data_IF_365716981698
#
_entry.id   IF_365716981698
#
_cell.length_a   1.000
_cell.length_b   1.000
_cell.length_c   1.000
_cell.angle_alpha   90.00
_cell.angle_beta   90.00
_cell.angle_gamma   90.00
#
_symmetry.space_group_name_H-M   'P 1'
#
loop_
_entity.id
_entity.type
_entity.pdbx_description
1 polymer ?
#
# COMPACT_ATOMS: atom_id res chain seq x y z
N UNK A 1 21.75 -18.90 15.66
CA UNK A 1 20.14 -18.59 15.23
C UNK A 1 19.72 -17.13 16.75
N UNK A 2 20.07 -16.11 16.12
CA UNK A 2 19.47 -15.70 16.88
C UNK A 2 18.13 -14.89 17.24
N UNK A 3 17.49 -15.65 18.06
CA UNK A 3 16.64 -16.22 18.58
C UNK A 3 15.45 -14.22 18.96
N UNK A 4 14.70 -13.71 18.04
CA UNK A 4 14.14 -12.45 17.66
C UNK A 4 13.50 -12.25 19.52
N UNK A 5 13.84 -11.82 20.71
CA UNK A 5 13.85 -11.67 21.88
C UNK A 5 12.63 -10.70 22.20
N UNK A 6 11.83 -10.60 21.49
CA UNK A 6 10.13 -9.40 21.68
C UNK A 6 10.36 -9.45 23.23
N UNK A 7 10.53 -8.73 24.15
CA UNK A 7 9.72 -8.27 25.36
C UNK A 7 8.34 -8.93 25.43
N UNK A 8 7.69 -8.97 26.49
CA UNK A 8 6.05 -8.98 26.78
C UNK A 8 5.17 -8.39 26.57
N UNK A 9 5.97 -7.09 26.85
CA UNK A 9 4.94 -5.36 26.29
C UNK A 9 5.17 -5.30 24.72
N UNK A 10 6.00 -5.67 24.20
CA UNK A 10 6.55 -5.03 22.67
C UNK A 10 5.44 -5.85 21.98
N UNK A 11 4.58 -7.51 22.42
CA UNK A 11 4.45 -8.10 21.75
C UNK A 11 2.91 -7.80 20.74
N UNK A 12 2.28 -7.09 21.43
CA UNK A 12 1.03 -6.80 20.71
C UNK A 12 1.08 -5.98 20.09
N UNK A 13 1.72 -4.78 20.51
CA UNK A 13 2.46 -3.33 19.01
C UNK A 13 3.03 -4.36 17.92
N UNK A 14 3.70 -5.14 17.83
CA UNK A 14 4.55 -5.40 17.32
C UNK A 14 3.84 -6.47 16.06
N UNK A 15 2.94 -7.15 16.69
CA UNK A 15 2.13 -8.31 16.00
C UNK A 15 1.16 -7.38 15.00
N UNK A 16 0.34 -6.06 15.83
CA UNK A 16 -0.21 -5.36 14.95
C UNK A 16 0.39 -5.09 13.78
N UNK A 17 1.07 -4.37 14.19
CA UNK A 17 2.23 -3.63 12.67
C UNK A 17 2.46 -4.60 12.06
N UNK A 18 2.89 -6.03 12.22
CA UNK A 18 3.42 -7.03 11.72
C UNK A 18 1.91 -6.99 10.68
N UNK A 19 0.52 -7.18 11.17
CA UNK A 19 0.08 -7.65 10.07
C UNK A 19 -1.21 -6.41 9.40
N UNK A 20 -0.65 -5.32 9.83
CA UNK A 20 -0.82 -4.13 8.86
C UNK A 20 0.34 -3.89 7.75
N UNK A 21 1.37 -3.85 8.05
CA UNK A 21 2.40 -4.15 7.12
C UNK A 21 2.44 -5.32 6.14
N UNK A 22 1.93 -6.35 6.35
CA UNK A 22 1.26 -7.30 5.78
C UNK A 22 0.26 -7.06 4.44
N UNK A 23 -0.51 -6.41 5.26
CA UNK A 23 -2.10 -5.79 4.51
C UNK A 23 -1.39 -4.77 3.86
N UNK A 24 -0.78 -3.88 3.98
CA UNK A 24 -0.32 -2.88 3.20
C UNK A 24 0.78 -3.33 1.90
N UNK A 25 1.77 -3.93 2.28
CA UNK A 25 2.02 -4.91 0.97
C UNK A 25 1.07 -5.69 0.30
N UNK A 26 0.10 -6.66 0.75
CA UNK A 26 -0.74 -7.25 -0.14
C UNK A 26 -1.32 -6.41 -1.09
N UNK A 27 -1.99 -5.35 0.00
CA UNK A 27 -2.66 -4.15 -1.26
C UNK A 27 -1.88 -3.68 -2.26
N UNK A 28 -0.36 -3.39 -1.50
CA UNK A 28 0.57 -2.81 -3.36
C UNK A 28 0.58 -3.41 -4.10
N UNK A 29 0.98 -5.09 -3.75
CA UNK A 29 1.07 -6.14 -5.27
C UNK A 29 0.04 -6.53 -5.65
N UNK A 30 -1.42 -6.47 -5.37
CA UNK A 30 -2.48 -6.89 -5.95
C UNK A 30 -2.59 -5.29 -6.69
N UNK A 31 -2.55 -4.30 -6.14
CA UNK A 31 -3.10 -3.21 -6.84
C UNK A 31 -1.59 -2.83 -8.01
N UNK A 32 -0.60 -2.88 -7.78
CA UNK A 32 0.32 -2.80 -8.78
C UNK A 32 -0.31 -3.92 -10.09
N UNK A 33 -0.53 -5.14 -9.63
CA UNK A 33 -0.85 -6.41 -10.84
C UNK A 33 -2.38 -5.44 -11.45
N UNK A 34 -3.28 -4.78 -11.00
CA UNK A 34 -4.57 -4.80 -11.63
C UNK A 34 -4.34 -3.69 -12.18
N UNK A 35 -3.53 -2.30 -11.83
CA UNK A 35 -3.11 -1.11 -12.14
C UNK A 35 -2.49 -1.77 -13.66
N UNK A 36 -1.16 -2.17 -13.71
CA UNK A 36 -0.61 -2.95 -15.47
C UNK A 36 -1.39 -3.66 -15.89
N UNK A 37 -1.83 -4.61 -15.64
CA UNK A 37 -3.07 -5.31 -16.49
C UNK A 37 -4.29 -4.23 -17.14
N UNK A 38 -4.69 -3.78 -16.45
CA UNK A 38 -5.65 -2.33 -16.66
C UNK A 38 -5.11 -1.28 -17.76
N UNK A 39 -3.88 -1.14 -17.45
CA UNK A 39 -3.08 -0.14 -18.34
C UNK A 39 -2.79 -0.69 -19.69
N UNK A 40 -2.38 -1.82 -19.57
CA UNK A 40 -2.03 -2.21 -20.96
C UNK A 40 -3.00 -3.14 -21.72
N UNK A 41 -4.20 -3.29 -21.47
CA UNK A 41 -5.28 -3.42 -21.96
C UNK A 41 -5.67 -2.69 -22.82
N UNK A 42 -5.45 -1.65 -22.70
CA UNK A 42 -5.96 -0.08 -23.52
C UNK A 42 -4.70 0.96 -24.38
N UNK A 43 -3.73 1.10 -23.87
CA UNK A 43 -2.13 2.12 -23.98
C UNK A 43 -0.76 0.54 -24.32
N UNK A 44 -0.39 1.51 -25.42
CA UNK A 44 1.00 0.69 -25.51
C UNK A 44 2.18 1.14 -24.80
N UNK A 45 2.97 -0.38 -24.01
CA UNK A 45 3.67 -0.08 -23.04
C UNK A 45 4.67 1.08 -23.66
N UNK A 46 4.68 1.76 -24.57
CA UNK A 46 5.80 3.33 -24.95
C UNK A 46 5.20 4.09 -24.27
N UNK A 47 4.21 4.07 -23.73
CA UNK A 47 3.63 5.13 -22.60
C UNK A 47 3.93 4.89 -21.07
N UNK A 48 4.47 3.50 -20.69
CA UNK A 48 4.93 3.81 -19.10
C UNK A 48 6.22 4.74 -18.54
N UNK A 49 7.28 4.85 -19.89
CA UNK A 49 7.75 6.12 -19.12
C UNK A 49 7.63 6.99 -18.95
N UNK A 50 6.27 7.46 -19.83
CA UNK A 50 5.99 9.02 -19.68
C UNK A 50 5.08 8.69 -18.08
N UNK A 51 4.60 7.63 -17.80
CA UNK A 51 3.57 7.54 -16.49
C UNK A 51 4.48 7.82 -15.47
N UNK A 52 6.03 7.15 -15.55
CA UNK A 52 6.58 7.48 -14.27
C UNK A 52 7.19 8.20 -13.74
N UNK A 53 7.72 9.10 -15.25
CA UNK A 53 7.87 10.89 -15.29
C UNK A 53 6.44 11.16 -14.08
N UNK A 54 5.44 11.44 -15.22
CA UNK A 54 4.27 11.51 -14.18
C UNK A 54 3.93 11.83 -12.79
N UNK A 55 3.85 10.20 -12.32
CA UNK A 55 4.04 9.94 -11.12
C UNK A 55 5.28 10.64 -10.33
N UNK A 56 6.26 10.89 -11.06
CA UNK A 56 7.25 11.34 -10.03
C UNK A 56 6.97 13.17 -9.70
N UNK A 57 6.35 13.50 -10.32
CA UNK A 57 6.11 14.99 -10.77
C UNK A 57 4.70 15.03 -9.27
N UNK A 58 3.92 14.40 -9.48
CA UNK A 58 2.54 14.58 -8.75
C UNK A 58 2.90 13.84 -7.42
N UNK A 59 3.97 12.85 -7.71
CA UNK A 59 4.63 12.73 -5.85
C UNK A 59 5.37 13.65 -5.46
N UNK A 60 6.03 14.38 -5.85
CA UNK A 60 6.49 15.53 -4.95
C UNK A 60 5.42 16.52 -4.52
N UNK A 61 4.14 17.03 -5.86
CA UNK A 61 3.87 17.73 -4.85
C UNK A 61 2.36 17.27 -3.75
N UNK A 62 2.14 15.84 -3.62
CA UNK A 62 1.84 14.91 -2.67
C UNK A 62 2.45 14.97 -1.54
N UNK A 63 3.89 14.93 -1.76
CA UNK A 63 4.47 14.56 -0.25
C UNK A 63 4.39 16.01 0.39
N UNK A 64 4.66 17.52 -0.40
CA UNK A 64 4.93 18.54 -0.11
C UNK A 64 3.61 18.75 0.59
N UNK A 65 1.91 18.62 -0.20
CA UNK A 65 0.66 18.83 0.76
C UNK A 65 0.51 17.57 1.76
N UNK A 66 0.87 16.75 1.45
CA UNK A 66 0.88 15.44 2.91
C UNK A 66 1.44 16.22 3.98
N UNK A 67 3.15 16.43 4.28
CA UNK A 67 3.84 16.63 4.99
C UNK A 67 2.80 18.54 5.98
N UNK A 68 2.04 19.17 4.94
CA UNK A 68 1.89 20.32 5.24
C UNK A 68 0.54 20.18 5.96
N UNK A 69 -0.41 19.12 5.17
CA UNK A 69 -1.61 18.71 6.18
C UNK A 69 -1.53 17.79 7.33
N UNK A 70 -0.49 17.24 7.41
CA UNK A 70 -0.99 16.23 8.28
C UNK A 70 0.46 16.99 9.57
N UNK A 71 1.15 17.84 9.51
CA UNK A 71 1.92 18.81 11.02
C UNK A 71 1.36 18.46 11.80
N UNK A 72 1.62 18.36 13.00
CA UNK A 72 1.01 18.22 14.11
C UNK A 72 -0.37 17.36 14.15
N UNK A 73 -0.87 16.75 13.62
CA UNK A 73 -1.88 15.68 13.57
C UNK A 73 -1.05 14.35 14.54
N UNK A 74 -2.18 13.19 15.05
CA UNK A 74 -2.10 12.66 15.26
C UNK A 74 -1.57 11.32 14.47
N UNK A 75 -0.78 10.63 14.48
CA UNK A 75 -0.71 9.65 13.37
C UNK A 75 -1.24 8.56 12.90
N UNK A 76 -2.50 8.03 14.16
CA UNK A 76 -3.10 7.13 14.05
C UNK A 76 -4.37 7.69 13.01
N UNK A 77 -4.82 8.85 13.79
CA UNK A 77 -5.93 9.65 12.86
C UNK A 77 -5.60 9.94 11.29
N UNK A 78 -4.20 10.12 11.18
CA UNK A 78 -3.93 10.61 9.77
C UNK A 78 -3.88 9.41 9.08
N UNK A 79 -3.91 8.11 9.31
CA UNK A 79 -3.85 6.80 8.68
C UNK A 79 -5.49 6.05 9.00
N UNK A 80 -6.29 6.57 9.43
CA UNK A 80 -7.60 6.11 9.87
C UNK A 80 -8.13 6.92 8.40
N UNK A 81 -8.01 8.35 8.51
CA UNK A 81 -8.08 9.07 7.03
C UNK A 81 -8.29 8.90 6.03
N UNK A 82 -7.24 8.61 6.03
CA UNK A 82 -6.38 8.38 4.46
C UNK A 82 -6.43 7.16 4.02
N UNK A 83 -6.81 6.29 4.66
CA UNK A 83 -7.11 4.95 4.77
C UNK A 83 -8.61 4.92 3.78
N UNK A 84 -9.02 5.40 4.69
CA UNK A 84 -11.04 5.46 4.49
C UNK A 84 -10.57 6.43 3.06
N UNK A 85 -10.24 7.82 3.11
CA UNK A 85 -10.15 8.26 1.52
C UNK A 85 -9.37 7.33 0.05
N UNK A 86 -8.32 6.72 0.77
CA UNK A 86 -7.70 5.64 -0.29
C UNK A 86 -9.16 5.02 -0.73
N UNK A 87 -9.47 3.87 -0.06
CA UNK A 87 -10.44 2.97 -0.31
C UNK A 87 -11.95 3.51 -1.03
N UNK A 88 -12.37 4.63 -0.79
CA UNK A 88 -13.55 5.41 -1.34
C UNK A 88 -12.65 5.39 -2.48
N UNK A 89 -11.92 6.47 -2.61
CA UNK A 89 -11.55 6.63 -4.32
C UNK A 89 -11.31 5.91 -5.19
N UNK A 90 -10.79 4.61 -4.59
CA UNK A 90 -10.42 3.27 -5.30
C UNK A 90 -12.02 3.03 -5.68
N UNK A 91 -12.33 2.81 -4.66
CA UNK A 91 -14.15 1.89 -5.21
C UNK A 91 -14.76 3.18 -6.62
N UNK A 92 -14.48 4.31 -5.83
CA UNK A 92 -14.97 5.37 -7.49
C UNK A 92 -14.58 5.32 -8.43
N UNK A 93 -13.46 5.24 -8.74
CA UNK A 93 -12.19 4.80 -9.61
C UNK A 93 -12.75 3.51 -10.51
N UNK A 94 -13.15 2.05 -9.67
CA UNK A 94 -13.55 1.18 -10.30
C UNK A 94 -14.98 1.01 -11.09
N UNK A 95 -15.55 2.11 -11.08
CA UNK A 95 -16.97 2.35 -11.19
C UNK A 95 -16.47 2.79 -13.11
N UNK A 96 -15.47 3.04 -13.37
CA UNK A 96 -15.52 3.84 -14.69
C UNK A 96 -13.80 3.75 -15.30
N UNK A 97 -13.48 2.42 -15.39
CA UNK A 97 -12.54 1.33 -15.98
C UNK A 97 -12.17 1.75 -17.57
N UNK A 98 -12.50 3.19 -17.79
CA UNK A 98 -11.78 3.56 -19.40
C UNK A 98 -11.32 5.05 -20.09
N UNK A 99 -10.63 5.11 -20.79
CA UNK A 99 -10.20 6.35 -21.37
C UNK A 99 -9.42 6.72 -20.64
N UNK A 100 -9.79 7.81 -20.20
CA UNK A 100 -8.85 8.45 -19.70
C UNK A 100 -8.56 8.34 -17.86
N UNK A 101 -9.76 7.75 -17.36
CA UNK A 101 -9.79 7.08 -16.11
C UNK A 101 -8.41 5.96 -15.91
N UNK A 102 -8.17 5.13 -17.03
CA UNK A 102 -6.94 3.97 -16.88
C UNK A 102 -5.80 5.24 -16.46
N UNK A 103 -5.05 6.25 -16.96
CA UNK A 103 -4.18 6.99 -16.53
C UNK A 103 -4.33 7.23 -14.89
N UNK A 104 -5.26 7.86 -14.56
CA UNK A 104 -5.53 8.18 -13.70
C UNK A 104 -5.40 7.22 -12.42
N UNK A 105 -6.43 6.12 -12.36
CA UNK A 105 -6.28 4.65 -11.44
C UNK A 105 -4.73 4.45 -11.30
N UNK A 106 -3.57 4.59 -12.32
CA UNK A 106 -2.34 4.09 -12.64
C UNK A 106 -1.66 5.14 -11.49
N UNK A 107 -1.49 6.17 -12.01
CA UNK A 107 -0.99 7.66 -10.85
C UNK A 107 -1.53 7.03 -9.26
N UNK A 108 -2.72 7.23 -9.09
CA UNK A 108 -3.09 7.58 -7.77
C UNK A 108 -3.16 6.00 -7.43
N UNK A 109 -3.10 4.87 -7.86
CA UNK A 109 -2.95 3.53 -6.79
C UNK A 109 -1.18 3.81 -6.64
N UNK A 110 -0.49 4.38 -7.06
CA UNK A 110 1.29 4.70 -6.73
C UNK A 110 1.07 5.75 -5.67
N UNK A 111 0.69 6.78 -5.67
CA UNK A 111 0.13 7.46 -4.61
C UNK A 111 -0.37 6.97 -3.23
N UNK A 112 -1.49 6.04 -3.17
CA UNK A 112 -1.85 5.07 -2.11
C UNK A 112 -0.88 4.42 -1.78
N UNK A 113 -0.19 3.38 -2.45
CA UNK A 113 0.99 2.74 -2.35
C UNK A 113 2.04 3.68 -1.20
N UNK A 114 2.74 4.53 -1.99
CA UNK A 114 3.62 4.87 -1.61
C UNK A 114 3.30 5.93 -0.08
N UNK A 115 2.07 6.51 -0.15
CA UNK A 115 1.65 7.06 1.00
C UNK A 115 1.92 5.95 1.87
N UNK A 116 0.70 5.10 2.01
CA UNK A 116 0.66 3.80 3.17
C UNK A 116 1.81 3.28 3.27
N UNK A 117 2.78 3.30 2.69
CA UNK A 117 4.36 2.66 3.18
C UNK A 117 4.94 3.49 4.06
N UNK A 118 4.65 5.10 3.79
CA UNK A 118 5.55 5.92 4.37
C UNK A 118 4.82 5.65 5.55
N UNK A 119 3.54 6.44 5.46
CA UNK A 119 2.73 6.59 7.00
C UNK A 119 3.03 5.11 7.62
N UNK A 120 3.04 3.98 7.43
CA UNK A 120 4.15 2.77 8.18
C UNK A 120 5.17 3.18 8.63
N UNK A 121 5.95 3.77 8.07
CA UNK A 121 6.72 3.59 8.61
C UNK A 121 7.19 4.95 9.61
N UNK A 122 6.59 6.07 9.40
CA UNK A 122 6.65 7.36 10.82
C UNK A 122 6.06 6.30 12.10
N UNK A 123 4.66 5.69 11.96
CA UNK A 123 4.03 4.78 13.09
C UNK A 123 5.13 4.13 14.10
N UNK A 124 5.38 3.08 12.92
CA UNK A 124 6.29 2.08 13.55
C UNK A 124 7.59 3.22 14.12
N UNK A 125 8.05 3.95 13.79
CA UNK A 125 8.99 4.68 14.47
C UNK A 125 8.96 5.42 15.43
N UNK A 126 7.53 6.03 15.47
CA UNK A 126 7.02 6.54 16.81
C UNK A 126 7.04 5.82 18.07
N UNK A 127 6.64 4.03 17.27
CA UNK A 127 6.08 2.96 18.91
C UNK A 127 7.23 2.50 19.18
N UNK A 128 8.08 2.46 18.81
CA UNK A 128 9.40 2.00 18.85
C UNK A 128 10.62 2.71 18.86
N UNK A 129 11.46 2.94 19.91
CA UNK A 129 12.65 3.44 20.00
C UNK A 129 13.98 2.39 19.11
N UNK A 130 14.57 3.26 18.81
CA UNK A 130 16.20 2.93 17.57
C UNK A 130 16.44 1.45 18.24
N UNK A 131 16.59 0.86 19.65
CA UNK A 131 16.90 -0.29 19.90
C UNK A 131 16.30 -1.07 19.96
N UNK A 132 14.60 -1.18 20.25
CA UNK A 132 13.58 -1.91 19.79
C UNK A 132 13.64 -2.10 18.49
N UNK A 133 13.93 -1.12 17.33
CA UNK A 133 13.57 -1.08 16.37
C UNK A 133 14.35 -1.99 15.30
N UNK A 134 15.72 -1.99 15.45
CA UNK A 134 16.79 -2.78 15.33
C UNK A 134 16.43 -4.41 15.43
N UNK A 135 15.46 -4.73 16.31
CA UNK A 135 14.73 -6.07 16.65
C UNK A 135 13.70 -6.39 15.25
N UNK A 136 12.71 -5.67 15.83
CA UNK A 136 11.19 -5.48 15.36
C UNK A 136 11.22 -5.30 13.96
N UNK A 137 11.87 -4.61 13.54
CA UNK A 137 11.85 -4.15 12.00
C UNK A 137 12.13 -5.11 10.55
N UNK A 138 13.24 -6.04 11.63
CA UNK A 138 13.21 -7.57 10.76
C UNK A 138 12.06 -8.56 11.11
N UNK A 139 11.16 -8.06 12.02
CA UNK A 139 10.00 -8.92 12.06
C UNK A 139 9.19 -8.33 11.08
N UNK A 140 8.98 -7.07 11.15
CA UNK A 140 7.70 -6.04 10.42
C UNK A 140 7.86 -6.76 8.79
N UNK A 141 9.61 -6.71 8.32
CA UNK A 141 10.09 -6.94 7.10
C UNK A 141 9.49 -8.73 6.51
N UNK A 142 9.52 -9.27 7.48
CA UNK A 142 8.90 -10.48 7.50
C UNK A 142 7.77 -10.97 6.93
N UNK A 143 6.77 -9.71 7.00
CA UNK A 143 5.29 -9.24 7.39
C UNK A 143 5.08 -9.04 5.56
N UNK A 144 6.01 -8.33 4.88
CA UNK A 144 6.07 -8.19 3.50
C UNK A 144 6.34 -9.75 2.51
N UNK A 145 7.35 -9.99 3.45
CA UNK A 145 7.71 -10.75 2.48
C UNK A 145 6.60 -12.53 2.67
N UNK A 146 5.81 -12.54 3.21
CA UNK A 146 4.84 -13.06 3.51
C UNK A 146 3.84 -12.20 2.56
N UNK A 147 3.40 -11.70 2.54
CA UNK A 147 2.67 -10.83 1.90
C UNK A 147 2.93 -11.10 0.13
N UNK A 148 4.39 -11.18 -0.33
CA UNK A 148 4.33 -11.25 -1.42
C UNK A 148 4.28 -12.77 -1.95
N UNK A 149 4.99 -13.47 -0.98
CA UNK A 149 4.60 -14.85 -1.17
C UNK A 149 2.90 -15.30 -1.22
N UNK A 150 2.15 -14.52 -0.19
CA UNK A 150 0.41 -14.94 -0.75
C UNK A 150 0.05 -14.47 -1.82
N UNK A 151 0.61 -13.69 -2.53
CA UNK A 151 0.41 -12.19 -3.51
C UNK A 151 0.99 -13.54 -4.69
N UNK A 152 2.04 -14.07 -4.86
CA UNK A 152 2.75 -15.25 -6.00
C UNK A 152 2.08 -16.22 -6.48
N UNK A 153 1.23 -16.65 -5.14
CA UNK A 153 0.70 -17.98 -5.08
C UNK A 153 -0.97 -17.95 -5.52
N UNK A 154 -1.31 -16.46 -5.22
CA UNK A 154 -2.71 -16.13 -4.68
C UNK A 154 -3.43 -15.45 -6.28
N UNK A 155 -2.66 -14.65 -6.10
CA UNK A 155 -3.04 -13.58 -7.78
C UNK A 155 -3.43 -14.47 -8.65
N UNK A 156 -2.45 -15.28 -9.31
CA UNK A 156 -3.16 -16.00 -11.12
C UNK A 156 -4.44 -16.81 -10.86
N UNK A 157 -4.74 -18.18 -9.72
CA UNK A 157 -5.80 -18.17 -9.41
C UNK A 157 -7.04 -17.62 -9.51
N UNK A 158 -6.71 -16.28 -8.52
CA UNK A 158 -7.99 -15.59 -8.33
C UNK A 158 -8.24 -14.53 -10.04
N UNK A 159 -7.50 -14.18 -10.33
CA UNK A 159 -7.26 -13.64 -11.84
C UNK A 159 -7.95 -14.68 -13.15
N UNK A 160 -7.38 -15.91 -12.78
CA UNK A 160 -8.43 -16.66 -13.53
C UNK A 160 -9.82 -17.00 -13.54
N UNK A 161 -10.09 -17.01 -11.86
CA UNK A 161 -11.60 -17.21 -11.98
C UNK A 161 -12.38 -16.03 -11.59
N UNK A 162 -11.40 -14.72 -10.96
CA UNK A 162 -12.77 -13.80 -11.11
C UNK A 162 -12.29 -12.87 -12.21
N UNK A 163 -11.21 -12.20 -12.79
CA UNK A 163 -10.96 -11.55 -13.61
C UNK A 163 -9.93 -10.38 -13.35
N UNK A 164 -8.69 -9.65 -13.71
CA UNK A 164 -7.73 -9.08 -13.32
C UNK A 164 -8.61 -8.02 -12.23
N UNK A 165 -9.78 -6.67 -13.19
CA UNK A 165 -10.48 -5.89 -12.82
C UNK A 165 -10.85 -6.28 -11.48
N UNK A 166 -10.90 -7.73 -10.66
CA UNK A 166 -11.62 -7.83 -9.62
C UNK A 166 -10.57 -7.51 -8.51
N UNK A 167 -9.38 -7.60 -8.90
CA UNK A 167 -8.71 -7.31 -7.90
C UNK A 167 -8.33 -6.51 -7.03
N UNK A 168 -9.24 -5.56 -7.58
CA UNK A 168 -9.06 -3.82 -7.21
C UNK A 168 -9.68 -3.55 -6.10
N UNK A 169 -11.28 -4.78 -5.53
CA UNK A 169 -11.56 -5.16 -4.69
C UNK A 169 -10.82 -5.90 -3.72
N UNK A 170 -10.12 -6.77 -3.97
CA UNK A 170 -8.86 -7.22 -2.74
C UNK A 170 -7.76 -6.42 -2.66
N UNK A 171 -7.90 -5.27 -3.41
CA UNK A 171 -6.52 -4.11 -2.62
C UNK A 171 -7.28 -3.21 -2.10
N UNK A 172 -8.43 -3.17 -2.29
CA UNK A 172 -9.46 -2.04 -1.41
C UNK A 172 -9.41 -2.87 0.25
N UNK A 173 -9.80 -3.71 0.20
CA UNK A 173 -10.32 -4.73 1.29
C UNK A 173 -8.78 -4.93 2.42
N UNK A 174 -7.33 -4.75 1.65
CA UNK A 174 -6.27 -4.68 2.45
C UNK A 174 -6.20 -3.35 3.03
N UNK A 175 -6.19 -2.68 2.29
CA UNK A 175 -6.19 -1.29 2.37
C UNK A 175 -7.16 -0.59 3.82
N UNK A 176 -8.40 -1.32 3.74
CA UNK A 176 -9.78 -1.25 4.40
C UNK A 176 -8.87 -1.93 6.05
N UNK A 177 -8.67 -2.76 6.13
CA UNK A 177 -7.70 -3.80 6.98
C UNK A 177 -6.54 -3.29 7.86
N UNK A 178 -5.60 -2.50 7.01
CA UNK A 178 -4.44 -2.11 7.52
C UNK A 178 -4.73 -0.45 8.45
N UNK A 179 -5.94 -0.15 8.56
CA UNK A 179 -6.10 1.07 9.50
C UNK A 179 -6.71 0.59 10.61
#
# INVERSE_FOLDING_TARGET
MAIINIKSKERKPAALLFFMFFSIVSATITGASVRDAVFLTQFDKSYLPVMFITIAVVMAGVIALYKKLTAGQDQIFVISISGALFSISLFLLQSNLSGLFIPVLYIWMEVVTILSIFQFWILAGEIFNARQAKRIFTLLGAGGSFAGMGAGFGIKPFVSTFGSENLLFLTIFFIGISV
#
